data_IF_543936004324
#
_entry.id   IF_543936004324
#
_cell.length_a   1.000
_cell.length_b   1.000
_cell.length_c   1.000
_cell.angle_alpha   90.00
_cell.angle_beta   90.00
_cell.angle_gamma   90.00
#
_symmetry.space_group_name_H-M   'P 1'
#
loop_
_entity.id
_entity.type
_entity.pdbx_description
1 polymer ?
#
# COMPACT_ATOMS: atom_id res chain seq x y z
N UNK A 1 19.23 88.19 0.37
CA UNK A 1 18.08 86.80 0.67
C UNK A 1 17.67 86.39 -1.04
N UNK A 2 18.14 85.07 -0.68
CA UNK A 2 16.60 83.95 -0.91
C UNK A 2 16.10 84.21 -2.29
N UNK A 3 15.93 83.08 -3.24
CA UNK A 3 16.32 82.20 -3.21
C UNK A 3 16.35 81.27 -4.19
N UNK A 4 16.78 80.10 -4.45
CA UNK A 4 17.66 79.32 -5.75
C UNK A 4 16.68 78.74 -6.14
N UNK A 5 16.53 78.29 -7.43
CA UNK A 5 15.90 77.91 -8.64
C UNK A 5 15.66 75.72 -8.41
N UNK A 6 15.04 75.10 -8.16
CA UNK A 6 14.99 73.99 -7.81
C UNK A 6 13.99 73.66 -8.33
N UNK A 7 13.75 73.34 -9.70
CA UNK A 7 12.49 72.24 -10.17
C UNK A 7 12.97 70.40 -10.18
N UNK A 8 12.25 69.99 -9.08
CA UNK A 8 12.39 68.62 -9.16
C UNK A 8 11.46 67.95 -9.96
N UNK A 9 12.36 67.18 -10.77
CA UNK A 9 11.20 66.22 -11.68
C UNK A 9 11.16 64.73 -10.88
N UNK A 10 10.10 64.49 -10.59
CA UNK A 10 9.76 63.37 -10.04
C UNK A 10 9.62 62.31 -11.36
N UNK A 11 10.50 61.40 -11.76
CA UNK A 11 10.52 60.38 -12.61
C UNK A 11 9.60 58.98 -11.63
N UNK A 12 8.34 58.73 -12.09
CA UNK A 12 7.72 57.81 -11.87
C UNK A 12 8.02 56.97 -12.40
N UNK A 13 8.82 56.19 -11.82
CA UNK A 13 9.16 54.49 -12.65
C UNK A 13 8.18 53.60 -11.78
N UNK A 14 7.37 53.62 -13.13
CA UNK A 14 6.43 52.63 -13.04
C UNK A 14 7.01 50.84 -12.78
N UNK A 15 6.93 50.32 -11.69
CA UNK A 15 7.54 49.11 -12.09
C UNK A 15 6.13 48.04 -12.07
N UNK A 16 6.28 47.86 -13.50
CA UNK A 16 5.35 46.97 -13.90
C UNK A 16 5.62 45.32 -12.79
N UNK A 17 4.79 44.93 -12.03
CA UNK A 17 4.46 43.89 -11.22
C UNK A 17 4.53 42.74 -12.03
N UNK A 18 5.07 42.08 -12.84
CA UNK A 18 5.51 41.21 -13.50
C UNK A 18 5.19 40.02 -12.88
N UNK A 19 3.91 39.17 -12.97
CA UNK A 19 4.23 37.49 -12.17
C UNK A 19 4.92 37.17 -12.27
N UNK A 20 5.73 36.93 -11.53
CA UNK A 20 7.15 35.90 -11.24
C UNK A 20 6.87 34.60 -11.81
N UNK A 21 8.07 34.09 -12.82
CA UNK A 21 8.35 32.51 -12.86
C UNK A 21 8.59 31.82 -12.05
N UNK A 22 8.74 30.67 -11.88
CA UNK A 22 9.22 29.80 -10.96
C UNK A 22 10.71 29.86 -10.63
N UNK A 23 11.43 29.07 -9.83
CA UNK A 23 12.88 29.74 -9.67
C UNK A 23 14.00 29.23 -10.98
N UNK A 24 13.04 27.44 -10.77
CA UNK A 24 13.50 26.37 -12.05
C UNK A 24 12.99 26.71 -12.93
N UNK A 25 12.93 27.81 -13.77
CA UNK A 25 12.30 28.38 -15.17
C UNK A 25 13.43 28.59 -16.36
N UNK A 26 14.05 27.39 -16.02
CA UNK A 26 15.73 27.73 -16.88
C UNK A 26 16.32 26.87 -16.70
N UNK A 27 16.65 26.23 -18.14
CA UNK A 27 17.76 24.80 -17.82
C UNK A 27 19.27 25.97 -17.06
N UNK A 28 19.69 25.56 -15.91
CA UNK A 28 20.48 26.32 -15.09
C UNK A 28 20.80 25.54 -14.07
N UNK A 29 21.90 24.99 -13.81
CA UNK A 29 22.13 23.97 -12.75
C UNK A 29 22.57 25.00 -11.79
N UNK A 30 22.38 25.87 -11.69
CA UNK A 30 22.12 26.53 -10.01
C UNK A 30 20.85 27.33 -9.96
N UNK A 31 19.81 27.14 -10.85
CA UNK A 31 18.76 27.37 -10.23
C UNK A 31 17.52 26.22 -10.00
N UNK A 32 17.79 24.92 -11.28
CA UNK A 32 17.37 24.26 -10.99
C UNK A 32 16.67 23.47 -10.22
N UNK A 33 15.62 22.45 -9.30
CA UNK A 33 15.79 22.13 -8.26
C UNK A 33 16.43 20.78 -7.88
N UNK A 34 17.05 20.50 -6.95
CA UNK A 34 17.61 19.30 -6.61
C UNK A 34 16.81 18.71 -5.63
N UNK A 35 16.74 17.59 -6.40
CA UNK A 35 15.58 16.58 -5.54
C UNK A 35 16.73 15.59 -4.57
N UNK A 36 17.69 15.64 -5.53
CA UNK A 36 18.48 14.26 -4.07
C UNK A 36 18.52 13.13 -4.57
N UNK A 37 19.17 12.26 -4.13
CA UNK A 37 19.22 11.15 -4.37
C UNK A 37 18.04 10.05 -3.98
N UNK A 38 17.56 9.16 -5.33
CA UNK A 38 16.67 8.38 -5.48
C UNK A 38 16.73 7.12 -3.83
N UNK A 39 15.38 7.26 -3.20
CA UNK A 39 14.38 7.76 -4.01
C UNK A 39 13.99 8.98 -2.97
N UNK A 40 13.40 9.94 -3.87
CA UNK A 40 12.95 11.75 -4.07
C UNK A 40 11.61 11.25 -4.64
N UNK A 41 10.78 11.48 -3.07
CA UNK A 41 9.37 11.58 -3.55
C UNK A 41 8.81 12.53 -1.86
N UNK A 42 9.21 13.89 -1.92
CA UNK A 42 8.92 14.78 -1.19
C UNK A 42 7.64 15.35 -1.26
N UNK A 43 6.70 15.87 -0.66
CA UNK A 43 5.50 16.25 -0.60
C UNK A 43 5.43 17.96 -1.27
N UNK A 44 6.42 18.16 -1.25
CA UNK A 44 7.17 19.04 -2.63
C UNK A 44 6.10 20.02 -3.07
N UNK A 45 5.32 21.21 -3.47
CA UNK A 45 4.26 21.47 -4.24
C UNK A 45 5.23 22.12 -4.90
N UNK A 46 5.19 21.97 -6.40
CA UNK A 46 6.02 22.95 -7.78
C UNK A 46 4.44 23.41 -8.29
N UNK A 47 5.40 24.52 -9.65
CA UNK A 47 4.62 24.84 -10.29
C UNK A 47 5.10 25.03 -12.00
N UNK A 48 4.75 25.43 -12.83
CA UNK A 48 4.77 25.72 -14.23
C UNK A 48 4.11 26.98 -14.30
N UNK A 49 3.61 27.60 -13.54
CA UNK A 49 2.97 28.78 -13.88
C UNK A 49 3.55 30.12 -13.70
N UNK A 50 2.79 30.70 -15.51
CA UNK A 50 4.07 31.56 -15.95
C UNK A 50 5.46 31.27 -16.17
N UNK A 51 5.85 30.05 -16.41
CA UNK A 51 7.38 29.19 -16.77
C UNK A 51 7.06 29.86 -18.44
N UNK A 52 8.63 29.81 -18.83
CA UNK A 52 9.02 30.06 -20.35
C UNK A 52 9.70 28.88 -21.09
N UNK A 53 9.80 28.73 -22.31
CA UNK A 53 10.15 27.81 -22.99
C UNK A 53 11.86 28.15 -23.16
N UNK A 54 12.43 26.92 -22.04
CA UNK A 54 13.94 27.09 -22.47
C UNK A 54 14.57 26.57 -23.67
N UNK A 55 15.86 27.15 -24.08
CA UNK A 55 16.31 26.22 -25.00
C UNK A 55 17.78 25.48 -24.60
N UNK A 56 17.95 24.15 -24.82
CA UNK A 56 18.86 23.74 -24.40
C UNK A 56 19.96 23.07 -25.20
N UNK A 57 19.53 22.77 -26.49
CA UNK A 57 20.31 22.89 -27.49
C UNK A 57 20.25 23.45 -29.31
N UNK A 58 20.80 23.12 -30.44
CA UNK A 58 20.89 24.15 -31.29
C UNK A 58 19.60 23.24 -32.17
N UNK A 59 19.42 22.17 -31.62
CA UNK A 59 18.11 21.06 -32.57
C UNK A 59 17.40 20.85 -30.66
N UNK A 60 16.26 21.50 -30.20
CA UNK A 60 15.62 21.14 -29.11
C UNK A 60 14.17 20.83 -29.14
N UNK A 61 14.49 19.72 -30.14
CA UNK A 61 12.85 18.94 -30.05
C UNK A 61 13.11 17.46 -28.97
N UNK A 62 11.83 17.43 -28.18
CA UNK A 62 11.44 16.16 -27.26
C UNK A 62 10.44 15.33 -27.75
N UNK A 63 10.69 14.04 -27.44
CA UNK A 63 10.36 13.26 -28.63
C UNK A 63 8.82 12.35 -28.80
N UNK A 64 8.47 12.64 -27.66
CA UNK A 64 7.14 12.46 -27.10
C UNK A 64 5.87 13.72 -27.01
N UNK A 65 6.77 14.72 -26.57
CA UNK A 65 6.27 16.06 -26.64
C UNK A 65 4.60 16.16 -27.81
N UNK A 66 3.57 16.55 -27.21
CA UNK A 66 2.89 16.87 -27.95
C UNK A 66 3.21 17.97 -29.35
N UNK A 67 3.79 19.19 -28.96
CA UNK A 67 4.47 19.56 -29.53
C UNK A 67 5.53 19.95 -30.33
N UNK A 68 6.32 18.63 -29.89
CA UNK A 68 7.87 18.89 -30.24
C UNK A 68 8.61 19.41 -29.28
N UNK A 69 8.21 20.63 -28.45
CA UNK A 69 8.85 21.44 -27.45
C UNK A 69 8.12 21.51 -26.39
N UNK A 70 9.06 22.27 -25.07
CA UNK A 70 8.56 22.09 -24.28
C UNK A 70 8.16 23.87 -24.22
N UNK A 71 6.66 24.08 -23.43
CA UNK A 71 6.12 25.46 -23.73
C UNK A 71 6.02 26.13 -22.29
N UNK A 72 6.04 25.23 -21.40
CA UNK A 72 6.21 26.15 -20.04
C UNK A 72 7.21 25.05 -19.18
N UNK A 73 8.13 25.32 -19.29
CA UNK A 73 8.87 23.84 -19.13
C UNK A 73 9.82 24.49 -17.51
N UNK A 74 9.82 23.84 -16.28
CA UNK A 74 10.26 23.78 -14.93
C UNK A 74 11.56 22.53 -14.85
N UNK A 75 12.41 22.61 -14.48
CA UNK A 75 13.26 22.08 -14.33
C UNK A 75 13.91 21.19 -13.26
N UNK A 76 14.25 20.29 -12.77
CA UNK A 76 14.65 19.18 -12.00
C UNK A 76 15.67 18.35 -11.80
N UNK A 77 16.93 18.01 -11.06
CA UNK A 77 17.70 17.05 -10.95
C UNK A 77 17.24 16.35 -10.35
N UNK A 78 17.89 14.53 -10.40
CA UNK A 78 18.19 13.46 -8.90
C UNK A 78 19.25 12.78 -9.74
N UNK A 79 19.64 12.40 -8.56
CA UNK A 79 20.98 11.47 -8.90
C UNK A 79 20.48 9.74 -8.46
N UNK A 80 20.89 9.13 -9.61
CA UNK A 80 21.11 7.86 -9.17
C UNK A 80 21.62 7.40 -8.01
N UNK A 81 21.39 6.18 -7.24
CA UNK A 81 22.10 5.73 -6.45
C UNK A 81 23.35 5.17 -6.31
N UNK A 82 24.43 4.85 -5.78
CA UNK A 82 25.94 4.06 -6.21
C UNK A 82 25.58 2.42 -6.38
N UNK A 83 24.13 1.96 -6.29
CA UNK A 83 23.28 0.97 -6.95
C UNK A 83 22.79 0.79 -8.74
N UNK A 84 22.59 -0.07 -8.75
CA UNK A 84 21.83 -0.44 -10.04
C UNK A 84 20.33 -0.36 -9.88
N UNK A 85 19.66 0.74 -10.33
CA UNK A 85 18.25 1.27 -9.60
C UNK A 85 17.18 0.91 -10.93
N UNK A 86 16.30 0.57 -11.49
CA UNK A 86 15.48 0.56 -12.09
C UNK A 86 14.62 1.89 -11.68
N UNK A 87 13.83 2.90 -12.23
CA UNK A 87 13.48 4.32 -11.69
C UNK A 87 12.29 4.62 -11.82
N UNK A 88 10.78 4.65 -11.60
CA UNK A 88 9.83 5.33 -11.62
C UNK A 88 9.77 6.96 -11.18
N UNK A 89 9.48 8.11 -12.56
CA UNK A 89 9.42 9.28 -12.04
C UNK A 89 7.82 9.41 -12.53
N UNK A 90 7.24 10.02 -11.57
CA UNK A 90 5.73 10.11 -11.92
C UNK A 90 5.86 12.12 -11.42
N UNK A 91 5.06 12.36 -12.25
CA UNK A 91 4.03 13.78 -12.17
C UNK A 91 2.83 14.00 -11.63
N UNK A 92 2.09 14.00 -10.57
CA UNK A 92 0.97 14.41 -10.14
C UNK A 92 0.46 15.42 -9.62
N UNK A 93 -0.52 16.02 -10.86
CA UNK A 93 -0.89 17.57 -10.52
C UNK A 93 -2.07 16.99 -9.03
N UNK A 94 -1.83 18.51 -8.09
CA UNK A 94 -2.67 18.81 -6.65
C UNK A 94 -2.66 19.90 -6.42
N UNK A 95 -3.41 20.04 -5.85
CA UNK A 95 -4.07 21.44 -5.06
C UNK A 95 -5.74 21.72 -6.06
N UNK A 96 -5.88 23.35 -5.39
CA UNK A 96 -7.23 23.95 -6.67
C UNK A 96 -7.12 23.97 -8.05
N UNK A 97 -5.45 24.07 -8.67
CA UNK A 97 -5.42 23.98 -9.69
C UNK A 97 -4.47 23.49 -10.06
N UNK A 98 -4.38 21.96 -10.36
CA UNK A 98 -3.35 21.15 -10.19
C UNK A 98 -2.95 21.06 -12.00
N UNK A 99 -1.96 20.82 -12.40
CA UNK A 99 -1.40 20.36 -13.55
C UNK A 99 -2.35 19.54 -14.23
N UNK A 100 -2.35 19.74 -15.69
CA UNK A 100 -3.58 19.18 -16.89
C UNK A 100 -2.63 18.71 -17.55
N UNK A 101 -2.77 17.79 -18.19
CA UNK A 101 -2.20 16.95 -19.66
C UNK A 101 -0.19 17.48 -19.16
N UNK A 102 -0.17 17.12 -17.98
CA UNK A 102 0.85 16.67 -17.85
C UNK A 102 1.79 16.31 -18.80
N UNK A 103 3.64 16.80 -19.15
CA UNK A 103 4.43 15.99 -20.03
C UNK A 103 5.70 16.17 -19.29
N UNK A 104 6.37 15.61 -19.61
CA UNK A 104 7.85 15.50 -19.11
C UNK A 104 8.98 14.51 -19.61
N UNK A 105 10.43 14.69 -19.90
CA UNK A 105 10.92 14.31 -20.60
C UNK A 105 12.74 14.20 -19.39
N UNK A 106 13.51 13.03 -19.97
CA UNK A 106 14.49 12.76 -18.60
C UNK A 106 15.75 12.81 -19.34
N UNK A 107 16.58 13.41 -19.16
CA UNK A 107 18.04 13.92 -19.44
C UNK A 107 19.25 13.04 -18.82
N UNK A 108 20.18 12.91 -19.88
CA UNK A 108 21.33 12.34 -19.18
C UNK A 108 22.48 13.01 -20.16
N UNK A 109 23.54 13.45 -19.25
CA UNK A 109 24.63 14.42 -19.63
C UNK A 109 24.85 15.37 -18.97
N UNK A 110 25.95 16.23 -19.56
CA UNK A 110 26.65 17.47 -18.89
C UNK A 110 25.53 18.93 -19.06
N UNK A 111 25.44 19.11 -17.86
CA UNK A 111 24.81 20.59 -17.88
C UNK A 111 24.66 21.66 -18.48
N UNK A 112 25.12 21.85 -19.40
CA UNK A 112 25.12 22.91 -20.43
C UNK A 112 24.52 22.91 -21.69
N UNK A 113 24.89 24.19 -22.32
CA UNK A 113 24.23 24.00 -23.95
C UNK A 113 24.73 23.23 -24.90
N UNK A 114 23.93 21.92 -25.59
CA UNK A 114 24.17 20.99 -26.71
C UNK A 114 24.96 19.67 -25.62
N UNK A 115 24.79 19.81 -23.92
CA UNK A 115 25.59 18.71 -23.18
C UNK A 115 24.12 17.80 -22.89
N UNK A 116 23.36 17.60 -23.34
CA UNK A 116 22.11 16.73 -22.55
C UNK A 116 21.74 15.81 -24.05
N UNK A 117 21.07 14.52 -23.33
CA UNK A 117 20.52 13.43 -24.55
C UNK A 117 19.32 13.59 -23.67
N UNK A 118 18.25 13.53 -24.43
CA UNK A 118 17.06 12.73 -23.97
C UNK A 118 17.17 11.13 -24.10
N UNK A 119 16.64 10.80 -22.78
CA UNK A 119 16.58 9.23 -22.73
C UNK A 119 15.13 8.73 -22.94
N UNK A 120 14.42 9.31 -22.30
CA UNK A 120 13.41 8.99 -22.43
C UNK A 120 11.92 10.35 -22.05
N UNK A 121 11.01 9.92 -22.81
CA UNK A 121 9.87 10.61 -22.07
C UNK A 121 8.08 10.58 -22.58
N UNK A 122 7.61 10.94 -21.55
CA UNK A 122 5.68 10.71 -21.67
C UNK A 122 5.25 11.92 -21.63
N UNK A 123 4.27 11.72 -21.89
CA UNK A 123 2.82 12.75 -22.08
C UNK A 123 1.19 12.26 -21.95
N UNK A 124 1.12 13.26 -20.80
CA UNK A 124 -0.59 12.76 -19.81
C UNK A 124 -1.65 12.70 -21.18
N UNK A 125 -2.62 12.02 -21.49
CA UNK A 125 -4.01 12.10 -22.16
C UNK A 125 -4.24 13.42 -22.02
N UNK A 126 -5.41 13.68 -22.78
CA UNK A 126 -6.32 14.59 -22.20
C UNK A 126 -7.28 14.82 -20.94
N UNK A 127 -7.34 15.69 -20.36
CA UNK A 127 -7.91 15.95 -19.30
C UNK A 127 -7.14 15.17 -18.23
N UNK A 128 -5.95 14.38 -18.04
CA UNK A 128 -5.44 13.81 -16.91
C UNK A 128 -4.44 14.64 -16.78
N UNK A 129 -4.39 14.76 -15.22
CA UNK A 129 -3.71 15.31 -13.91
C UNK A 129 -2.51 14.44 -13.64
N UNK A 130 -1.92 13.40 -14.10
CA UNK A 130 -0.71 12.59 -13.76
C UNK A 130 -0.16 11.68 -14.77
N UNK A 131 1.25 11.77 -15.03
CA UNK A 131 1.66 10.65 -15.83
C UNK A 131 2.61 10.24 -15.17
N UNK A 132 3.85 8.69 -15.63
CA UNK A 132 4.66 8.38 -15.10
C UNK A 132 5.33 7.55 -16.39
N UNK A 133 6.54 7.57 -16.04
CA UNK A 133 7.78 6.83 -16.81
C UNK A 133 8.34 6.12 -16.03
N UNK A 134 9.24 4.62 -16.28
CA UNK A 134 9.81 3.76 -15.78
C UNK A 134 11.21 4.07 -16.59
N UNK A 135 12.23 4.05 -16.14
CA UNK A 135 13.97 4.18 -16.22
C UNK A 135 14.29 2.76 -16.05
N UNK A 136 14.88 2.32 -17.00
CA UNK A 136 15.81 0.62 -16.44
C UNK A 136 17.23 1.28 -16.94
N UNK A 137 17.93 0.42 -16.01
CA UNK A 137 19.82 0.26 -16.42
C UNK A 137 20.09 2.06 -16.39
N UNK A 138 19.78 2.47 -15.15
CA UNK A 138 20.54 4.08 -15.09
C UNK A 138 21.11 3.61 -14.37
N UNK A 139 22.39 5.11 -14.81
CA UNK A 139 24.15 4.21 -14.31
C UNK A 139 24.56 5.04 -12.88
N UNK A 140 24.78 3.83 -11.99
CA UNK A 140 25.16 4.36 -10.55
C UNK A 140 25.85 6.07 -10.45
N UNK A 141 25.50 6.41 -9.43
CA UNK A 141 26.20 7.87 -9.04
C UNK A 141 25.99 8.91 -9.67
N UNK A 142 25.34 8.88 -11.11
CA UNK A 142 25.52 10.11 -12.09
C UNK A 142 23.83 10.96 -11.61
N UNK A 143 23.88 11.66 -11.81
CA UNK A 143 22.83 12.92 -12.39
C UNK A 143 22.27 12.78 -13.44
N UNK A 144 20.98 12.78 -13.24
CA UNK A 144 19.88 12.72 -14.49
C UNK A 144 19.05 14.32 -13.98
N UNK A 145 18.29 14.66 -14.99
CA UNK A 145 17.37 15.87 -15.46
C UNK A 145 16.08 15.57 -15.75
N UNK A 146 15.55 16.20 -14.98
CA UNK A 146 13.60 15.98 -15.51
C UNK A 146 13.41 17.32 -16.03
N UNK A 147 12.49 17.05 -17.13
CA UNK A 147 11.84 19.14 -18.05
C UNK A 147 10.60 18.50 -17.73
N UNK A 148 9.74 19.27 -16.79
CA UNK A 148 8.39 18.77 -16.70
C UNK A 148 8.07 20.32 -17.42
N UNK A 149 6.56 19.85 -18.27
CA UNK A 149 5.87 20.57 -19.61
C UNK A 149 4.46 20.65 -19.13
N UNK A 150 3.50 21.27 -19.89
CA UNK A 150 2.11 20.42 -20.14
C UNK A 150 1.67 20.70 -21.86
N UNK A 151 0.78 20.30 -21.91
CA UNK A 151 0.72 20.54 -23.57
C UNK A 151 -1.25 20.89 -23.18
N UNK A 152 -1.94 21.10 -24.32
CA UNK A 152 -3.44 21.74 -24.73
C UNK A 152 -3.95 21.76 -26.31
N UNK A 153 -4.56 20.89 -26.08
CA UNK A 153 -5.66 20.35 -27.16
C UNK A 153 -5.79 21.78 -28.22
N UNK A 154 -6.17 23.39 -27.27
CA UNK A 154 -6.72 24.18 -27.12
C UNK A 154 -6.42 25.11 -27.48
N UNK A 155 -4.63 24.72 -27.94
CA UNK A 155 -3.87 26.06 -27.97
C UNK A 155 -4.21 27.35 -25.86
N UNK A 156 -5.14 27.29 -25.28
CA UNK A 156 -5.13 27.76 -24.00
C UNK A 156 -4.16 26.90 -23.10
N UNK A 157 -3.42 27.84 -22.58
CA UNK A 157 -2.29 27.24 -21.74
C UNK A 157 -3.09 26.74 -20.50
N UNK A 158 -2.47 25.15 -20.51
CA UNK A 158 -2.49 25.19 -19.30
C UNK A 158 -1.69 25.11 -18.13
N UNK A 159 -1.37 25.72 -17.13
CA UNK A 159 -0.75 25.19 -16.03
C UNK A 159 -1.09 25.01 -14.49
N UNK A 160 -0.49 24.90 -13.57
CA UNK A 160 -0.74 24.47 -12.57
C UNK A 160 0.52 24.24 -11.61
N UNK A 161 -0.28 23.18 -10.27
CA UNK A 161 0.47 22.72 -9.11
C UNK A 161 0.73 21.53 -9.06
N UNK A 162 1.38 20.67 -8.98
CA UNK A 162 2.01 19.62 -8.71
C UNK A 162 3.16 19.03 -8.38
N UNK A 163 3.68 17.71 -7.86
CA UNK A 163 4.53 16.93 -6.99
C UNK A 163 5.14 15.93 -8.23
N UNK A 164 6.55 15.93 -7.74
CA UNK A 164 7.69 15.11 -8.72
C UNK A 164 8.08 14.11 -7.41
N UNK A 165 8.22 12.60 -8.35
CA UNK A 165 8.23 11.91 -6.90
C UNK A 165 9.56 10.51 -8.17
N UNK A 166 10.14 10.36 -7.74
CA UNK A 166 11.21 9.71 -8.62
C UNK A 166 11.77 8.47 -7.26
N UNK A 167 10.94 7.32 -7.54
CA UNK A 167 11.01 6.55 -6.85
C UNK A 167 12.00 5.39 -7.65
N UNK A 168 12.13 4.22 -6.61
CA UNK A 168 12.95 2.67 -7.35
C UNK A 168 11.79 2.16 -7.40
N UNK A 169 12.39 1.47 -8.59
CA UNK A 169 11.36 0.06 -8.78
C UNK A 169 12.39 -1.04 -8.14
N UNK A 170 11.91 -1.54 -7.19
CA UNK A 170 11.97 -3.07 -6.64
C UNK A 170 12.54 -3.84 -8.21
N UNK A 171 13.78 -4.24 -8.04
CA UNK A 171 13.98 -5.60 -9.25
C UNK A 171 13.20 -6.08 -9.06
N UNK A 172 12.81 -7.03 -10.29
CA UNK A 172 11.68 -8.04 -10.49
C UNK A 172 12.91 -9.43 -10.48
N UNK A 173 12.93 -10.41 -9.92
CA UNK A 173 13.75 -11.88 -9.98
C UNK A 173 12.63 -13.06 -10.37
N UNK A 174 13.11 -13.50 -10.74
CA UNK A 174 12.22 -14.82 -10.48
C UNK A 174 13.04 -16.21 -10.21
N UNK A 175 12.40 -16.86 -9.37
CA UNK A 175 13.19 -17.54 -8.03
C UNK A 175 13.99 -18.63 -9.11
N UNK A 176 13.94 -19.24 -10.33
CA UNK A 176 15.05 -19.90 -11.26
C UNK A 176 16.36 -19.27 -10.94
N UNK A 177 16.25 -18.11 -11.30
CA UNK A 177 17.41 -17.25 -10.39
C UNK A 177 19.08 -17.62 -9.99
N UNK A 178 18.03 -17.91 -8.47
CA UNK A 178 18.93 -18.83 -7.27
C UNK A 178 19.50 -18.17 -6.62
N UNK A 179 19.90 -16.92 -7.19
CA UNK A 179 20.10 -15.74 -6.29
C UNK A 179 19.99 -14.07 -6.18
N UNK A 180 20.29 -12.94 -5.36
CA UNK A 180 19.95 -11.55 -5.50
C UNK A 180 21.15 -11.25 -4.33
N UNK A 181 22.09 -10.42 -4.24
CA UNK A 181 22.56 -9.54 -3.70
C UNK A 181 22.03 -8.01 -3.29
N UNK A 182 20.95 -7.97 -3.96
CA UNK A 182 20.04 -6.73 -3.63
C UNK A 182 19.66 -6.41 -2.42
N UNK A 183 19.10 -5.07 -1.73
CA UNK A 183 18.78 -5.24 -0.50
C UNK A 183 17.42 -4.98 -0.52
N UNK A 184 16.64 -4.71 -1.59
CA UNK A 184 15.16 -4.98 -2.30
C UNK A 184 14.73 -5.57 -2.96
N UNK A 185 13.78 -6.30 -3.49
CA UNK A 185 13.36 -6.75 -4.57
C UNK A 185 11.73 -7.31 -4.74
N UNK A 186 11.31 -7.96 -5.56
CA UNK A 186 10.41 -9.43 -6.07
C UNK A 186 10.91 -9.59 -6.79
N UNK A 187 10.37 -11.67 -5.75
CA UNK A 187 10.42 -12.29 -6.08
C UNK A 187 9.09 -13.30 -6.41
N UNK A 188 8.86 -13.50 -8.16
CA UNK A 188 7.93 -14.30 -8.31
C UNK A 188 8.22 -15.93 -8.03
N UNK A 189 7.23 -16.80 -8.27
CA UNK A 189 7.65 -18.13 -8.83
C UNK A 189 7.69 -18.00 -10.33
N UNK A 190 8.25 -19.30 -10.21
CA UNK A 190 8.73 -19.86 -11.98
C UNK A 190 7.83 -18.97 -12.79
N UNK A 191 6.82 -19.34 -12.87
CA UNK A 191 5.87 -18.87 -14.01
C UNK A 191 5.87 -17.64 -14.20
N UNK A 192 6.63 -16.51 -13.37
CA UNK A 192 6.74 -15.29 -13.35
C UNK A 192 5.32 -14.34 -12.81
N UNK A 193 5.53 -13.14 -13.21
CA UNK A 193 4.00 -12.29 -12.65
C UNK A 193 2.41 -12.47 -13.36
N UNK A 194 2.42 -13.69 -14.05
CA UNK A 194 1.11 -13.93 -15.59
C UNK A 194 0.70 -15.44 -15.32
N UNK A 195 1.71 -16.37 -14.85
CA UNK A 195 1.80 -17.66 -15.31
C UNK A 195 1.95 -18.35 -13.83
N UNK A 196 1.13 -19.41 -13.97
CA UNK A 196 1.38 -20.64 -13.16
C UNK A 196 2.57 -21.16 -13.01
N UNK A 197 3.19 -21.53 -11.70
CA UNK A 197 4.41 -22.06 -11.70
C UNK A 197 4.34 -23.34 -12.59
N UNK A 198 5.87 -24.39 -12.76
CA UNK A 198 5.82 -25.47 -13.19
C UNK A 198 5.59 -26.32 -12.39
N UNK A 199 5.38 -28.03 -12.93
CA UNK A 199 5.32 -29.19 -11.75
C UNK A 199 6.94 -29.47 -11.54
N UNK A 200 6.98 -30.61 -10.84
CA UNK A 200 8.04 -30.97 -9.99
C UNK A 200 9.29 -30.12 -10.16
N UNK A 201 9.23 -28.75 -9.50
CA UNK A 201 10.21 -28.02 -9.36
C UNK A 201 10.63 -28.28 -8.00
N UNK A 202 11.86 -27.74 -7.93
CA UNK A 202 13.17 -27.57 -6.34
C UNK A 202 13.66 -26.59 -6.56
N UNK A 203 13.71 -25.14 -6.55
CA UNK A 203 14.23 -24.30 -6.49
C UNK A 203 14.22 -23.32 -5.23
N UNK A 204 15.54 -23.20 -5.05
CA UNK A 204 16.04 -22.48 -4.06
C UNK A 204 16.77 -21.04 -4.64
N UNK A 205 16.34 -20.07 -4.14
CA UNK A 205 16.42 -18.72 -4.06
C UNK A 205 17.29 -18.15 -2.81
N UNK A 206 18.63 -17.26 -3.01
CA UNK A 206 19.17 -16.99 -1.46
C UNK A 206 19.56 -15.58 -1.84
N UNK A 207 18.86 -14.54 -0.86
CA UNK A 207 19.09 -13.30 -0.22
C UNK A 207 19.78 -13.09 0.81
N UNK A 208 21.28 -12.45 0.05
CA UNK A 208 22.21 -12.70 1.05
C UNK A 208 22.70 -10.80 0.37
N UNK A 209 22.32 -9.93 1.08
CA UNK A 209 22.56 -8.37 0.55
C UNK A 209 24.39 -8.17 0.69
N UNK A 210 25.17 -7.25 -0.25
CA UNK A 210 25.83 -7.13 -0.24
C UNK A 210 26.51 -6.02 0.90
N UNK A 211 25.43 -5.10 1.36
CA UNK A 211 25.72 -4.28 2.54
C UNK A 211 25.11 -4.72 3.57
N UNK A 212 25.66 -4.55 4.76
CA UNK A 212 25.17 -4.83 6.43
C UNK A 212 24.22 -4.88 6.53
N UNK A 213 23.28 -5.72 6.44
CA UNK A 213 22.03 -5.64 7.71
C UNK A 213 21.16 -6.60 8.63
N UNK A 214 20.89 -5.92 10.03
CA UNK A 214 20.31 -6.27 10.87
C UNK A 214 19.03 -6.83 11.04
N UNK A 215 18.06 -6.37 9.50
CA UNK A 215 16.90 -7.70 9.42
C UNK A 215 16.53 -7.54 7.94
N UNK A 216 15.98 -8.73 7.50
CA UNK A 216 15.82 -8.56 6.34
C UNK A 216 14.27 -9.24 6.06
N UNK A 217 13.24 -8.60 5.89
CA UNK A 217 11.76 -8.66 5.90
C UNK A 217 11.45 -8.82 4.40
N UNK A 218 10.89 -10.17 4.22
CA UNK A 218 10.20 -11.05 3.43
C UNK A 218 8.77 -11.07 3.67
N UNK A 219 8.18 -9.77 2.67
CA UNK A 219 6.22 -9.99 2.89
C UNK A 219 6.08 -10.45 0.83
N UNK A 220 5.30 -11.68 1.36
CA UNK A 220 4.30 -12.08 0.70
C UNK A 220 2.96 -11.26 0.04
N UNK A 221 3.12 -11.02 -0.75
CA UNK A 221 1.92 -10.00 -1.58
C UNK A 221 0.55 -10.95 -1.31
N UNK A 222 0.77 -12.31 -2.24
CA UNK A 222 0.05 -13.42 -2.90
C UNK A 222 0.91 -14.53 -2.58
N UNK A 223 -0.12 -15.61 -2.56
CA UNK A 223 0.60 -17.16 -2.51
C UNK A 223 -1.01 -17.72 -3.00
N UNK A 224 -0.78 -18.72 -3.79
CA UNK A 224 -1.96 -20.10 -4.23
C UNK A 224 -1.07 -20.89 -4.59
N UNK A 225 -1.41 -21.89 -3.59
CA UNK A 225 -0.38 -23.29 -3.95
C UNK A 225 -1.42 -24.63 -3.46
N UNK A 226 -0.89 -25.65 -4.71
CA UNK A 226 -1.98 -26.84 -4.06
C UNK A 226 -1.56 -27.29 -2.45
N UNK A 227 -2.64 -27.24 -2.30
CA UNK A 227 -3.19 -27.79 -0.58
C UNK A 227 -2.90 -29.09 -0.63
N UNK A 228 -1.79 -29.63 0.70
CA UNK A 228 -1.93 -31.14 1.17
C UNK A 228 -2.52 -31.48 1.77
N UNK A 229 -3.28 -32.14 0.78
CA UNK A 229 -4.74 -32.85 1.11
C UNK A 229 -5.06 -33.74 2.41
N UNK A 230 -3.79 -34.12 3.06
CA UNK A 230 -3.99 -35.04 4.15
C UNK A 230 -3.35 -34.92 5.55
N UNK A 231 -3.26 -34.52 6.42
CA UNK A 231 -2.37 -34.04 7.72
C UNK A 231 -2.20 -35.77 8.14
N UNK A 232 -3.13 -37.11 7.90
CA UNK A 232 -2.68 -38.35 8.32
C UNK A 232 -2.95 -39.45 7.00
N UNK A 233 -2.55 -38.83 5.74
CA UNK A 233 -2.66 -39.50 4.44
C UNK A 233 -1.92 -39.12 3.24
N UNK A 234 -1.29 -40.12 2.51
CA UNK A 234 -0.26 -39.44 1.20
C UNK A 234 -0.88 -38.68 0.48
N UNK A 235 -0.54 -37.22 0.37
CA UNK A 235 -0.54 -36.35 -0.65
C UNK A 235 0.83 -35.23 -0.81
N UNK A 236 1.69 -34.97 -1.22
CA UNK A 236 2.48 -33.83 -1.51
C UNK A 236 1.33 -32.40 -2.34
N UNK A 237 1.51 -31.71 -0.97
CA UNK A 237 1.19 -29.96 -2.22
C UNK A 237 2.52 -29.80 -2.20
N UNK A 238 2.21 -28.21 -2.60
CA UNK A 238 3.39 -27.67 -2.99
C UNK A 238 3.75 -26.77 -1.89
N UNK A 239 5.10 -26.24 -1.77
CA UNK A 239 5.44 -25.72 -0.97
C UNK A 239 6.73 -24.73 -0.95
N UNK A 240 6.20 -23.71 0.11
CA UNK A 240 6.78 -22.74 0.08
C UNK A 240 8.08 -22.49 1.35
N UNK A 241 9.04 -22.37 1.57
CA UNK A 241 9.84 -22.69 2.80
C UNK A 241 10.54 -21.21 2.99
N UNK A 242 11.07 -20.77 3.73
CA UNK A 242 11.89 -19.66 4.19
C UNK A 242 12.94 -20.36 5.52
N UNK A 243 14.05 -19.71 5.33
CA UNK A 243 15.12 -19.82 6.40
C UNK A 243 15.98 -18.52 6.44
N UNK A 244 16.51 -18.38 8.19
CA UNK A 244 16.97 -17.28 8.87
C UNK A 244 18.44 -17.91 8.29
N UNK A 245 18.71 -18.08 7.26
CA UNK A 245 20.17 -18.42 6.53
C UNK A 245 20.71 -18.01 5.09
N UNK A 246 21.67 -18.81 4.73
CA UNK A 246 22.35 -18.88 3.05
C UNK A 246 21.82 -20.35 2.38
N UNK A 247 21.32 -21.16 3.43
CA UNK A 247 21.14 -22.40 2.80
C UNK A 247 20.26 -23.12 4.00
N UNK A 248 19.61 -24.51 3.28
CA UNK A 248 18.22 -25.10 3.83
C UNK A 248 19.15 -25.44 5.62
N UNK A 249 20.07 -25.73 5.59
CA UNK A 249 20.19 -26.27 6.85
C UNK A 249 20.53 -24.86 8.30
N UNK A 250 20.11 -23.84 7.86
CA UNK A 250 20.12 -22.83 8.64
C UNK A 250 18.47 -22.71 9.66
N UNK A 251 17.99 -22.06 10.63
CA UNK A 251 16.72 -22.15 11.06
C UNK A 251 15.55 -21.47 10.25
N UNK A 252 14.52 -22.78 10.38
CA UNK A 252 13.53 -22.77 9.12
C UNK A 252 12.32 -21.39 10.40
N UNK A 253 12.48 -20.46 9.31
CA UNK A 253 11.06 -19.20 9.91
C UNK A 253 10.04 -19.84 9.58
N UNK A 254 9.76 -19.61 8.18
CA UNK A 254 8.33 -20.59 8.30
C UNK A 254 8.16 -21.42 6.73
N UNK A 255 7.18 -22.56 6.96
CA UNK A 255 6.90 -23.06 5.25
C UNK A 255 5.22 -22.91 5.29
N UNK A 256 5.07 -22.76 4.29
CA UNK A 256 3.37 -22.45 3.58
C UNK A 256 3.09 -23.41 2.73
N UNK A 257 2.28 -23.67 2.48
CA UNK A 257 1.30 -24.84 1.51
C UNK A 257 0.24 -24.06 0.87
N UNK A 258 -0.31 -24.84 -0.18
CA UNK A 258 -2.14 -24.48 -0.26
C UNK A 258 -2.89 -24.62 0.99
N UNK A 259 -2.68 -24.74 2.04
CA UNK A 259 -3.13 -24.49 3.08
C UNK A 259 -3.40 -23.50 4.26
N UNK A 260 -2.51 -22.84 4.15
CA UNK A 260 -1.92 -21.58 4.70
C UNK A 260 -0.77 -22.27 6.30
N UNK A 261 -0.25 -21.09 6.72
CA UNK A 261 0.55 -21.26 7.47
C UNK A 261 0.47 -21.98 9.19
N UNK A 262 0.67 -23.35 9.17
CA UNK A 262 0.94 -24.03 9.93
C UNK A 262 1.95 -25.00 10.38
N UNK A 263 2.73 -25.56 11.76
CA UNK A 263 3.14 -26.59 11.54
C UNK A 263 2.78 -28.14 11.49
N UNK A 264 1.68 -27.54 10.75
CA UNK A 264 0.96 -29.39 10.90
C UNK A 264 -0.56 -28.83 10.29
N UNK A 265 -0.38 -29.25 8.86
CA UNK A 265 -0.75 -29.29 7.43
C UNK A 265 -2.60 -29.12 8.02
N UNK A 266 -3.25 -28.58 7.09
CA UNK A 266 -4.84 -28.66 6.44
C UNK A 266 -5.18 -27.27 6.26
N UNK A 267 -6.06 -27.97 4.94
CA UNK A 267 -6.42 -27.22 3.52
C UNK A 267 -6.96 -26.06 3.51
N UNK A 268 -7.16 -25.03 2.36
CA UNK A 268 -7.57 -24.28 1.89
C UNK A 268 -6.72 -23.23 1.75
N UNK A 269 -6.45 -22.58 0.22
CA UNK A 269 -5.81 -22.15 -0.77
C UNK A 269 -5.36 -20.57 -0.91
N UNK A 270 -4.21 -20.91 -1.34
CA UNK A 270 -3.22 -19.30 -1.05
C UNK A 270 -3.51 -18.09 0.38
N UNK A 271 -3.31 -17.50 -0.04
CA UNK A 271 -3.21 -16.31 1.05
C UNK A 271 -2.39 -15.10 1.17
N UNK A 272 -2.39 -13.73 1.74
CA UNK A 272 -2.24 -12.54 1.36
C UNK A 272 -1.14 -11.93 3.27
N UNK A 273 -0.59 -11.12 2.81
CA UNK A 273 -0.13 -10.18 3.98
C UNK A 273 0.76 -11.46 5.18
N UNK A 274 1.43 -12.21 4.67
CA UNK A 274 2.06 -13.23 5.40
C UNK A 274 4.01 -12.29 5.17
N UNK A 275 4.49 -12.54 6.40
CA UNK A 275 5.59 -11.99 6.53
C UNK A 275 6.74 -13.00 7.38
N UNK A 276 7.71 -12.67 7.09
CA UNK A 276 8.77 -13.12 7.55
C UNK A 276 10.28 -12.33 7.90
N UNK A 277 10.70 -12.54 8.89
CA UNK A 277 11.90 -11.61 8.96
C UNK A 277 13.60 -12.54 9.44
N UNK A 278 14.69 -12.17 8.92
CA UNK A 278 15.51 -13.05 8.98
C UNK A 278 16.63 -12.45 9.25
N UNK A 279 17.50 -12.76 10.78
CA UNK A 279 18.59 -12.05 11.42
C UNK A 279 19.62 -12.25 11.30
N UNK A 280 20.06 -13.32 10.32
CA UNK A 280 21.37 -13.85 9.98
C UNK A 280 22.22 -12.95 8.98
N UNK A 281 21.46 -12.30 8.32
CA UNK A 281 21.99 -11.44 7.36
C UNK A 281 22.03 -11.86 5.58
N UNK A 282 21.07 -13.22 5.84
CA UNK A 282 20.84 -13.96 4.52
C UNK A 282 19.25 -14.31 4.90
N UNK A 283 18.16 -14.42 3.66
CA UNK A 283 16.90 -15.21 4.00
C UNK A 283 17.36 -16.17 2.41
N UNK A 284 17.23 -17.35 2.88
CA UNK A 284 16.85 -18.48 1.58
C UNK A 284 15.20 -19.17 1.75
N UNK A 285 14.84 -18.93 0.46
CA UNK A 285 13.56 -19.36 -0.25
C UNK A 285 13.93 -20.31 -0.66
N UNK A 286 13.04 -21.43 -0.65
CA UNK A 286 12.54 -22.77 -1.27
C UNK A 286 11.25 -22.90 -1.95
N UNK A 287 10.94 -23.21 -2.83
CA UNK A 287 9.91 -23.78 -3.69
C UNK A 287 9.69 -25.03 -4.15
N UNK A 288 8.59 -25.69 -3.42
CA UNK A 288 9.09 -27.29 -4.52
C UNK A 288 7.43 -27.34 -4.75
N UNK A 289 7.76 -28.00 -5.77
CA UNK A 289 6.20 -28.53 -6.35
C UNK A 289 6.09 -30.15 -7.02
N UNK A 290 5.19 -30.17 -6.94
CA UNK A 290 4.50 -31.86 -6.88
C UNK A 290 4.04 -31.89 -8.48
N UNK A 291 3.86 -33.14 -9.05
CA UNK A 291 3.63 -33.15 -10.20
C UNK A 291 2.28 -33.20 -10.92
N UNK A 292 1.06 -32.63 -10.41
CA UNK A 292 0.14 -32.91 -10.39
C UNK A 292 -0.27 -30.57 -9.91
N UNK A 293 -1.75 -30.29 -10.10
CA UNK A 293 -1.99 -29.53 -9.86
C UNK A 293 -0.86 -28.07 -9.76
N UNK A 294 -0.80 -27.61 -11.38
CA UNK A 294 0.23 -25.89 -10.89
C UNK A 294 -1.44 -24.60 -10.47
N UNK A 295 -1.11 -23.99 -9.93
CA UNK A 295 -1.96 -22.38 -9.30
C UNK A 295 -1.31 -21.64 -9.54
N UNK A 296 -1.96 -20.36 -9.72
CA UNK A 296 -1.39 -18.88 -9.79
C UNK A 296 -0.16 -18.66 -9.24
N UNK A 297 0.80 -19.24 -8.00
CA UNK A 297 1.50 -19.12 -7.51
C UNK A 297 2.11 -18.12 -6.45
N UNK A 298 2.69 -17.45 -6.59
CA UNK A 298 3.43 -16.32 -5.28
C UNK A 298 4.14 -15.19 -6.06
N UNK A 299 3.79 -14.13 -5.19
CA UNK A 299 4.74 -12.93 -4.92
C UNK A 299 5.03 -12.30 -4.09
N UNK A 300 6.05 -12.37 -3.70
CA UNK A 300 7.04 -12.01 -2.46
C UNK A 300 7.62 -10.75 -3.04
N UNK A 301 7.87 -9.70 -1.88
CA UNK A 301 9.20 -8.53 -2.21
C UNK A 301 10.01 -8.85 -0.79
N UNK A 302 11.01 -8.25 -0.92
CA UNK A 302 11.72 -8.04 0.24
C UNK A 302 12.43 -6.64 0.06
N UNK A 303 12.88 -6.36 1.51
CA UNK A 303 13.32 -5.27 2.02
C UNK A 303 14.49 -5.23 3.22
N UNK A 304 15.46 -4.91 3.33
CA UNK A 304 16.79 -4.95 4.27
C UNK A 304 16.77 -3.80 5.18
N UNK A 305 16.84 -3.64 6.28
CA UNK A 305 16.97 -2.99 7.62
C UNK A 305 18.17 -2.67 8.14
N UNK A 306 18.85 -1.39 7.97
CA UNK A 306 19.91 -1.35 9.26
C UNK A 306 19.57 -1.73 10.67
N UNK A 307 18.15 -1.39 11.03
CA UNK A 307 18.01 -1.50 12.05
C UNK A 307 17.54 -3.16 12.80
N UNK A 308 17.61 -3.67 13.79
CA UNK A 308 16.87 -4.82 14.06
C UNK A 308 15.82 -5.07 13.81
N UNK A 309 15.66 -6.82 13.58
CA UNK A 309 14.22 -6.57 13.23
C UNK A 309 13.29 -6.90 14.26
N UNK A 310 11.91 -5.65 13.86
CA UNK A 310 11.27 -5.62 14.95
C UNK A 310 10.09 -6.93 15.43
N UNK A 311 9.67 -6.84 16.86
CA UNK A 311 9.38 -8.59 17.09
C UNK A 311 8.01 -8.06 16.79
N UNK A 312 7.56 -9.29 16.33
CA UNK A 312 5.97 -9.13 16.05
C UNK A 312 5.15 -9.32 16.87
N UNK A 313 4.05 -8.29 16.89
CA UNK A 313 2.93 -7.84 17.99
C UNK A 313 2.29 -9.23 17.72
N UNK A 314 2.11 -9.49 19.39
CA UNK A 314 0.71 -10.63 19.38
C UNK A 314 -0.57 -9.93 20.21
N UNK A 315 -1.36 -10.29 19.14
CA UNK A 315 -2.88 -10.17 19.57
C UNK A 315 -3.01 -10.95 20.87
N UNK A 316 -3.54 -10.01 21.91
CA UNK A 316 -4.44 -10.21 23.21
C UNK A 316 -5.80 -10.01 22.83
N UNK A 317 -5.92 -11.11 23.53
CA UNK A 317 -7.89 -11.06 23.67
C UNK A 317 -8.48 -11.60 25.13
N UNK A 318 -8.87 -10.43 25.73
CA UNK A 318 -9.46 -10.73 27.07
C UNK A 318 -11.20 -11.09 26.88
N UNK A 319 -11.51 -11.98 27.48
CA UNK A 319 -12.97 -12.38 27.42
C UNK A 319 -13.68 -12.55 29.00
N UNK A 320 -12.63 -11.97 30.11
CA UNK A 320 -13.00 -12.02 31.31
C UNK A 320 -13.69 -10.56 31.97
N UNK A 321 -15.00 -10.93 32.54
CA UNK A 321 -15.49 -9.76 33.08
C UNK A 321 -15.53 -8.78 32.19
N UNK A 322 -16.05 -9.41 30.97
CA UNK A 322 -16.25 -7.90 30.56
C UNK A 322 -17.51 -6.97 30.87
N UNK A 323 -17.71 -5.88 31.00
CA UNK A 323 -18.66 -4.88 31.10
C UNK A 323 -18.77 -3.77 30.22
N UNK A 324 -20.17 -2.90 30.44
CA UNK A 324 -19.94 -1.57 29.59
C UNK A 324 -18.80 -0.80 29.55
N UNK A 325 -18.13 -0.60 30.86
CA UNK A 325 -17.23 0.35 31.05
C UNK A 325 -15.66 -0.18 30.48
N UNK A 326 -15.81 -1.60 30.55
CA UNK A 326 -14.58 -2.36 29.99
C UNK A 326 -14.60 -2.04 28.29
N UNK A 327 -15.62 -1.88 27.86
CA UNK A 327 -15.94 -1.82 26.40
C UNK A 327 -15.45 -0.06 26.05
N UNK A 328 -16.73 0.60 27.06
CA UNK A 328 -16.22 2.09 26.54
C UNK A 328 -14.98 2.38 26.61
N UNK A 329 -13.97 1.76 27.48
CA UNK A 329 -12.87 2.29 27.92
C UNK A 329 -11.64 1.75 26.15
N UNK A 330 -12.26 0.64 25.56
CA UNK A 330 -11.47 0.17 24.64
C UNK A 330 -11.79 0.80 23.46
N UNK A 331 -13.20 1.13 23.26
CA UNK A 331 -13.27 1.68 21.76
C UNK A 331 -13.57 3.64 22.02
N UNK A 332 -13.35 4.20 22.80
CA UNK A 332 -13.32 6.03 23.12
C UNK A 332 -11.81 6.07 23.13
N UNK A 333 -11.65 7.14 22.24
CA UNK A 333 -10.78 8.08 22.15
C UNK A 333 -10.37 9.32 22.33
N UNK A 334 -11.58 9.86 23.23
CA UNK A 334 -11.50 10.73 23.83
C UNK A 334 -12.36 12.55 22.89
N UNK A 335 -13.39 13.00 23.00
CA UNK A 335 -13.92 13.77 21.87
C UNK A 335 -15.24 13.31 21.36
N UNK A 336 -15.46 12.05 22.04
CA UNK A 336 -17.19 11.61 22.39
C UNK A 336 -17.33 11.08 23.90
N UNK A 337 -18.51 11.24 24.26
CA UNK A 337 -19.15 10.35 25.08
C UNK A 337 -20.09 9.15 24.82
N UNK A 338 -19.14 7.83 25.37
CA UNK A 338 -20.14 6.81 24.86
C UNK A 338 -20.73 5.68 25.82
N UNK A 339 -22.00 5.29 25.74
CA UNK A 339 -22.59 4.76 26.72
C UNK A 339 -22.88 3.47 25.93
N UNK A 340 -22.65 2.20 26.69
CA UNK A 340 -23.64 0.95 26.03
C UNK A 340 -24.84 0.83 26.67
N UNK A 341 -25.48 0.85 26.15
CA UNK A 341 -26.99 0.51 26.07
C UNK A 341 -27.17 -0.96 26.34
N UNK A 342 -26.84 -1.67 25.13
CA UNK A 342 -27.47 -2.90 25.22
C UNK A 342 -26.24 -4.00 24.99
N UNK A 343 -26.02 -5.28 25.38
CA UNK A 343 -24.86 -6.79 25.01
C UNK A 343 -26.21 -7.87 24.88
N UNK A 344 -26.56 -7.66 23.29
CA UNK A 344 -27.20 -8.98 23.00
C UNK A 344 -25.49 -10.17 21.90
N UNK A 345 -25.09 -10.77 23.17
CA UNK A 345 -24.19 -11.45 22.43
C UNK A 345 -24.37 -12.67 23.39
N UNK A 346 -23.63 -14.15 23.63
CA UNK A 346 -22.77 -14.96 24.30
C UNK A 346 -21.54 -14.11 24.83
N UNK A 347 -21.61 -14.52 25.79
CA UNK A 347 -19.86 -14.37 26.56
C UNK A 347 -19.18 -14.60 25.82
N UNK A 348 -18.91 -15.91 25.39
CA UNK A 348 -17.69 -16.44 24.16
C UNK A 348 -17.66 -15.54 22.74
N UNK A 349 -18.59 -14.55 22.77
CA UNK A 349 -18.76 -14.07 21.42
C UNK A 349 -17.93 -12.74 21.24
N UNK A 350 -17.71 -12.01 22.09
CA UNK A 350 -16.83 -10.96 22.65
C UNK A 350 -15.83 -10.61 23.22
N UNK A 351 -15.41 -9.26 22.96
CA UNK A 351 -13.73 -9.58 23.77
C UNK A 351 -13.27 -7.85 23.81
N UNK A 352 -11.92 -7.68 24.48
CA UNK A 352 -11.28 -6.74 24.14
C UNK A 352 -10.47 -7.33 23.62
N UNK A 353 -10.19 -7.21 22.33
CA UNK A 353 -8.38 -7.14 21.88
C UNK A 353 -7.30 -5.76 22.19
N UNK A 354 -6.05 -6.35 21.75
CA UNK A 354 -4.94 -5.48 22.62
C UNK A 354 -3.81 -5.86 21.82
N UNK A 355 -3.20 -4.95 21.42
CA UNK A 355 -1.45 -4.92 20.93
C UNK A 355 -0.36 -4.25 21.77
N UNK A 356 0.76 -4.19 21.72
CA UNK A 356 0.97 -3.43 22.55
C UNK A 356 1.32 -2.07 21.90
N UNK A 357 1.67 -1.67 20.59
CA UNK A 357 1.40 -0.74 20.00
C UNK A 357 -0.09 -0.67 19.07
N UNK A 358 0.38 0.49 17.97
CA UNK A 358 -0.55 0.74 16.87
C UNK A 358 0.35 0.24 15.71
N UNK A 359 1.30 0.06 15.70
CA UNK A 359 2.00 -0.66 14.91
C UNK A 359 2.28 -1.98 14.50
N UNK A 360 1.10 -2.19 14.54
CA UNK A 360 0.47 -4.05 14.18
C UNK A 360 -0.01 -3.97 12.83
N UNK A 361 -0.89 -5.26 12.48
CA UNK A 361 -1.57 -5.70 11.56
C UNK A 361 -2.66 -5.27 11.17
N UNK A 362 -3.38 -4.56 12.25
CA UNK A 362 -4.64 -4.35 12.33
C UNK A 362 -4.50 -2.47 12.29
N UNK A 363 -2.99 -2.10 12.31
CA UNK A 363 -2.92 -0.76 13.17
C UNK A 363 -3.77 0.08 13.62
N UNK A 364 -4.45 -1.10 15.39
CA UNK A 364 -5.26 -0.45 16.28
C UNK A 364 -5.06 -0.77 17.39
N UNK A 365 -4.47 -0.18 18.09
CA UNK A 365 -3.75 -0.23 19.79
C UNK A 365 -4.80 -1.38 20.67
N UNK A 366 -6.07 -1.09 20.50
CA UNK A 366 -7.30 -2.37 20.74
C UNK A 366 -8.46 -1.54 20.46
N UNK A 367 -9.74 -2.31 20.90
CA UNK A 367 -10.50 -2.24 20.53
C UNK A 367 -11.63 -3.37 20.90
N UNK A 368 -13.26 -3.35 20.47
CA UNK A 368 -14.50 -4.12 21.12
C UNK A 368 -13.46 -5.88 19.72
N UNK A 369 -14.00 -7.22 19.77
CA UNK A 369 -13.80 -7.68 19.39
C UNK A 369 -15.52 -8.46 19.22
N UNK A 370 -15.99 -8.88 18.09
CA UNK A 370 -17.48 -8.97 17.72
C UNK A 370 -17.04 -10.15 16.98
N UNK A 371 -17.63 -11.71 17.40
CA UNK A 371 -17.74 -12.91 16.32
C UNK A 371 -18.51 -13.43 16.27
N UNK A 372 -19.41 -14.36 15.87
CA UNK A 372 -20.06 -15.65 15.07
C UNK A 372 -19.33 -16.62 16.26
N UNK A 373 -18.69 -17.05 15.92
CA UNK A 373 -17.64 -17.70 16.93
C UNK A 373 -16.89 -17.44 17.85
N UNK A 374 -16.17 -17.83 18.68
CA UNK A 374 -15.61 -17.84 20.15
C UNK A 374 -14.15 -16.68 19.78
N UNK A 375 -14.54 -15.43 20.34
CA UNK A 375 -13.59 -14.13 20.49
C UNK A 375 -12.08 -14.89 20.99
N UNK A 376 -11.42 -15.52 21.31
CA UNK A 376 -10.57 -16.38 21.91
C UNK A 376 -9.77 -16.90 20.63
N UNK A 377 -10.71 -17.12 19.87
CA UNK A 377 -9.67 -18.12 18.39
C UNK A 377 -9.42 -16.86 17.41
N UNK A 378 -9.65 -15.47 17.48
CA UNK A 378 -9.37 -14.91 16.79
C UNK A 378 -7.53 -14.52 16.92
N UNK A 379 -7.14 -14.82 18.09
CA UNK A 379 -5.72 -15.13 18.45
C UNK A 379 -5.15 -15.91 17.37
N UNK A 380 -3.99 -15.09 16.70
CA UNK A 380 -3.74 -15.56 15.46
C UNK A 380 -2.20 -16.09 15.82
N UNK A 381 -1.55 -17.45 15.22
CA UNK A 381 -2.20 -17.66 13.68
C UNK A 381 -3.35 -18.30 13.93
N UNK A 382 -4.11 -18.20 13.15
CA UNK A 382 -4.73 -19.54 12.50
C UNK A 382 -4.57 -21.06 12.05
N UNK A 383 -4.47 -21.93 12.77
CA UNK A 383 -3.84 -23.12 12.21
C UNK A 383 -5.01 -24.22 11.61
N UNK A 384 -6.37 -23.95 11.81
CA UNK A 384 -7.14 -24.87 11.90
C UNK A 384 -8.20 -24.41 10.74
N UNK A 385 -8.96 -25.42 10.22
CA UNK A 385 -10.11 -24.89 9.82
C UNK A 385 -11.03 -25.30 10.32
N UNK A 386 -12.07 -24.16 10.30
CA UNK A 386 -13.32 -24.35 10.69
C UNK A 386 -13.17 -24.08 12.31
N UNK A 387 -12.25 -23.34 12.85
CA UNK A 387 -12.21 -22.72 14.53
C UNK A 387 -13.42 -22.34 14.80
N UNK A 388 -14.18 -21.46 13.90
CA UNK A 388 -15.26 -20.64 13.90
C UNK A 388 -16.56 -21.47 14.54
N UNK A 389 -16.46 -22.56 14.03
CA UNK A 389 -17.34 -23.71 13.81
C UNK A 389 -17.16 -24.44 15.17
N UNK A 390 -16.82 -24.44 16.42
CA UNK A 390 -16.75 -25.02 17.68
C UNK A 390 -17.74 -24.91 18.44
N UNK A 391 -18.57 -23.82 18.88
CA UNK A 391 -19.39 -22.93 19.66
C UNK A 391 -20.49 -24.02 20.26
N UNK A 392 -20.62 -24.40 21.16
CA UNK A 392 -21.55 -25.54 21.58
C UNK A 392 -22.73 -24.68 22.68
N UNK A 393 -24.10 -24.46 22.63
CA UNK A 393 -24.69 -24.65 21.08
C UNK A 393 -25.27 -23.91 20.06
N UNK A 394 -24.31 -24.29 19.16
CA UNK A 394 -24.60 -23.48 17.51
C UNK A 394 -26.46 -23.59 17.36
N UNK A 395 -26.84 -22.23 17.06
CA UNK A 395 -27.89 -21.98 16.79
C UNK A 395 -28.06 -20.48 17.95
N UNK A 396 -27.56 -19.41 18.40
CA UNK A 396 -27.89 -18.78 17.93
C UNK A 396 -28.83 -17.60 17.64
N UNK A 397 -30.13 -17.00 18.23
CA UNK A 397 -30.86 -16.47 16.60
C UNK A 397 -29.79 -15.40 16.10
N UNK A 398 -29.76 -14.96 14.79
CA UNK A 398 -29.22 -14.20 14.22
C UNK A 398 -30.29 -12.73 14.07
N UNK A 399 -30.41 -11.93 13.47
CA UNK A 399 -30.90 -10.41 13.46
C UNK A 399 -31.63 -10.09 12.38
N UNK A 400 -33.36 -9.20 12.65
CA UNK A 400 -33.66 -9.39 11.45
C UNK A 400 -33.63 -8.35 10.81
N UNK A 401 -32.60 -7.47 11.40
CA UNK A 401 -32.21 -5.97 10.24
C UNK A 401 -31.45 -6.63 9.39
N UNK A 402 -30.29 -7.69 9.85
CA UNK A 402 -29.05 -8.51 9.09
C UNK A 402 -29.98 -9.22 7.83
N UNK A 403 -30.95 -10.03 8.19
CA UNK A 403 -32.23 -10.89 7.57
C UNK A 403 -32.09 -10.18 6.47
N UNK A 404 -33.17 -8.70 6.96
CA UNK A 404 -33.36 -7.98 5.72
C UNK A 404 -32.73 -7.31 4.82
N UNK A 405 -31.28 -6.86 5.35
CA UNK A 405 -29.85 -6.92 4.44
C UNK A 405 -29.14 -7.86 3.84
N UNK A 406 -29.19 -8.64 3.81
CA UNK A 406 -29.02 -10.12 3.41
C UNK A 406 -30.28 -9.79 2.36
N UNK A 407 -31.27 -10.22 2.55
CA UNK A 407 -31.90 -10.32 1.57
C UNK A 407 -32.21 -8.93 0.18
N UNK A 408 -31.94 -7.87 0.99
CA UNK A 408 -31.51 -6.71 -0.13
C UNK A 408 -30.43 -6.59 -0.82
N UNK A 409 -29.27 -6.64 -0.22
CA UNK A 409 -27.74 -6.69 -0.32
C UNK A 409 -27.02 -8.14 -0.36
N UNK A 410 -27.54 -9.39 -0.06
CA UNK A 410 -26.38 -10.88 0.19
C UNK A 410 -27.56 -11.47 -0.55
N UNK A 411 -27.03 -12.29 -0.18
CA UNK A 411 -28.04 -13.98 -0.71
C UNK A 411 -29.10 -14.16 -0.39
N UNK A 412 -30.25 -13.19 0.63
CA UNK A 412 -31.30 -13.63 1.09
C UNK A 412 -31.30 -14.50 2.10
N UNK A 413 -30.15 -15.45 2.54
CA UNK A 413 -30.23 -16.20 4.26
C UNK A 413 -30.46 -15.57 4.82
N UNK A 414 -30.96 -16.08 6.21
CA UNK A 414 -30.82 -15.73 7.14
C UNK A 414 -29.46 -15.77 8.06
N UNK A 415 -29.48 -14.86 9.06
CA UNK A 415 -28.08 -14.89 9.76
C UNK A 415 -28.65 -15.57 11.10
N UNK A 416 -27.43 -16.34 11.83
CA UNK A 416 -27.15 -16.68 12.94
C UNK A 416 -25.85 -16.26 13.31
N UNK A 417 -26.15 -17.17 15.07
CA UNK A 417 -25.43 -16.13 15.80
C UNK A 417 -25.01 -14.88 15.73
N UNK A 418 -25.63 -13.88 15.62
CA UNK A 418 -25.62 -12.71 15.94
C UNK A 418 -25.20 -12.31 16.99
N UNK A 419 -23.69 -10.93 17.42
CA UNK A 419 -23.30 -10.62 18.54
C UNK A 419 -23.44 -8.90 18.50
N UNK A 420 -24.79 -8.70 19.04
CA UNK A 420 -25.16 -7.14 18.95
C UNK A 420 -24.41 -6.00 20.28
N UNK A 421 -23.68 -5.20 19.89
CA UNK A 421 -23.37 -4.35 21.01
C UNK A 421 -24.30 -2.70 20.53
N UNK A 422 -24.92 -2.30 21.80
CA UNK A 422 -25.69 -1.16 20.99
C UNK A 422 -24.96 0.21 22.08
N UNK A 423 -24.75 1.36 21.57
CA UNK A 423 -24.34 2.11 22.36
C UNK A 423 -24.63 4.06 21.79
N UNK A 424 -25.06 4.44 22.67
CA UNK A 424 -25.29 6.20 22.77
C UNK A 424 -23.79 6.75 22.57
N UNK A 425 -24.07 7.28 21.56
CA UNK A 425 -22.98 8.09 21.66
C UNK A 425 -23.23 9.79 21.34
N UNK A 426 -22.41 10.45 22.16
CA UNK A 426 -22.70 12.17 21.95
C UNK A 426 -21.46 12.66 21.68
N UNK A 427 -21.31 13.27 20.80
CA UNK A 427 -19.96 13.87 20.01
C UNK A 427 -19.83 14.93 20.39
N UNK A 428 -18.80 15.94 20.65
CA UNK A 428 -18.78 17.70 21.00
C UNK A 428 -18.60 17.77 20.18
N UNK A 429 -18.30 17.56 18.76
CA UNK A 429 -17.60 17.83 17.15
C UNK A 429 -18.91 17.46 16.24
N UNK A 430 -18.91 17.85 15.10
CA UNK A 430 -19.32 17.72 14.22
C UNK A 430 -18.74 15.96 13.34
N UNK A 431 -18.51 15.52 13.55
CA UNK A 431 -18.03 14.78 13.35
C UNK A 431 -17.44 13.23 14.42
N UNK A 432 -17.94 12.04 13.98
CA UNK A 432 -17.54 10.97 14.53
C UNK A 432 -17.15 9.50 13.64
N UNK A 433 -15.83 9.49 14.07
CA UNK A 433 -15.13 8.33 13.54
C UNK A 433 -15.30 6.96 14.08
N UNK A 434 -15.70 6.04 13.45
CA UNK A 434 -15.57 4.29 13.73
C UNK A 434 -14.37 3.27 12.91
N UNK A 435 -13.23 3.74 13.69
CA UNK A 435 -12.13 2.58 12.69
C UNK A 435 -12.64 1.17 13.14
N UNK A 436 -12.95 0.30 12.33
CA UNK A 436 -13.35 -1.12 12.17
C UNK A 436 -12.39 -2.08 10.91
N UNK A 437 -11.96 -3.52 11.54
CA UNK A 437 -11.36 -4.13 10.28
C UNK A 437 -12.26 -5.43 10.39
N UNK A 438 -12.73 -5.70 9.29
CA UNK A 438 -13.76 -7.25 9.10
C UNK A 438 -12.37 -8.26 8.64
N UNK A 439 -13.11 -9.62 9.91
CA UNK A 439 -12.14 -10.59 8.93
C UNK A 439 -12.52 -11.99 9.07
N UNK A 440 -12.17 -12.54 8.22
CA UNK A 440 -12.46 -14.32 8.30
C UNK A 440 -11.86 -15.08 8.39
N UNK A 441 -12.22 -16.22 9.60
CA UNK A 441 -10.94 -17.23 10.00
C UNK A 441 -11.09 -18.42 8.61
N UNK A 442 -12.25 -17.90 8.02
CA UNK A 442 -12.39 -18.61 6.50
C UNK A 442 -11.36 -18.55 5.03
N UNK A 443 -10.90 -16.95 5.27
CA UNK A 443 -9.93 -16.76 4.42
C UNK A 443 -8.70 -17.04 4.12
N UNK A 444 -8.58 -17.86 3.25
CA UNK A 444 -8.50 -17.62 1.99
C UNK A 444 -9.98 -18.88 1.58
N UNK A 445 -9.88 -20.05 2.01
CA UNK A 445 -10.11 -21.21 2.03
C UNK A 445 -11.74 -21.30 1.77
N UNK A 446 -13.17 -20.80 1.85
CA UNK A 446 -14.42 -20.86 1.47
C UNK A 446 -15.10 -20.57 1.31
N UNK A 447 -14.47 -18.78 0.78
CA UNK A 447 -15.42 -17.50 0.01
C UNK A 447 -16.55 -17.77 -1.02
N UNK A 448 -16.28 -18.33 -1.98
CA UNK A 448 -17.11 -18.73 -3.34
C UNK A 448 -17.32 -19.98 -3.49
N UNK A 449 -17.48 -21.23 -2.65
CA UNK A 449 -17.90 -22.57 -3.32
C UNK A 449 -19.32 -22.69 -2.97
N UNK A 450 -19.93 -22.87 -4.44
CA UNK A 450 -21.66 -23.00 -4.61
C UNK A 450 -21.89 -23.56 -3.23
N UNK A 451 -22.64 -22.84 -2.44
CA UNK A 451 -23.00 -23.03 -1.07
C UNK A 451 -23.10 -23.11 0.07
N UNK A 452 -21.76 -22.32 0.59
CA UNK A 452 -20.92 -21.38 1.73
C UNK A 452 -22.21 -20.15 2.18
N UNK A 453 -22.05 -20.40 3.28
CA UNK A 453 -22.34 -19.49 4.41
C UNK A 453 -21.36 -18.24 4.37
N UNK A 454 -22.38 -16.84 4.20
CA UNK A 454 -21.35 -15.59 4.10
C UNK A 454 -21.95 -14.91 5.30
N UNK A 455 -21.24 -14.35 6.22
CA UNK A 455 -20.90 -14.16 7.71
C UNK A 455 -21.28 -12.13 6.90
N UNK A 456 -22.16 -11.59 7.74
CA UNK A 456 -22.94 -10.36 7.45
C UNK A 456 -22.64 -9.52 8.80
N UNK A 457 -21.70 -8.36 8.32
CA UNK A 457 -21.78 -7.26 9.32
C UNK A 457 -22.37 -5.90 9.33
N UNK A 458 -22.88 -4.82 10.23
CA UNK A 458 -23.49 -3.92 9.71
C UNK A 458 -23.23 -3.31 10.80
N UNK A 459 -23.52 -1.98 10.99
CA UNK A 459 -23.25 -0.51 11.57
C UNK A 459 -24.37 0.25 11.34
N UNK A 460 -25.05 0.47 12.20
CA UNK A 460 -26.82 0.88 12.28
C UNK A 460 -26.79 1.78 13.20
N UNK A 461 -26.84 3.26 12.49
CA UNK A 461 -26.94 4.63 13.42
C UNK A 461 -28.21 5.48 12.93
N UNK A 462 -29.01 5.66 13.90
CA UNK A 462 -29.88 6.44 14.45
C UNK A 462 -29.73 7.47 15.40
N UNK A 463 -30.64 8.51 15.41
CA UNK A 463 -30.81 9.83 16.07
C UNK A 463 -30.85 11.36 15.22
N UNK A 464 -30.95 11.99 15.74
CA UNK A 464 -31.54 13.05 15.32
C UNK A 464 -31.23 13.90 13.63
N UNK A 465 -32.36 14.05 12.95
CA UNK A 465 -31.83 14.62 11.96
C UNK A 465 -31.09 13.45 10.85
N UNK A 466 -31.17 12.19 11.01
CA UNK A 466 -30.75 10.93 10.76
C UNK A 466 -32.47 9.92 10.19
N UNK A 467 -32.29 10.17 9.12
CA UNK A 467 -34.11 9.22 8.18
C UNK A 467 -33.35 8.11 7.87
N UNK A 468 -33.77 6.81 9.22
CA UNK A 468 -33.29 5.91 8.82
C UNK A 468 -34.35 4.69 7.51
N UNK A 469 -34.00 3.90 7.41
CA UNK A 469 -34.26 2.74 6.97
C UNK A 469 -35.89 2.16 7.43
N UNK A 470 -37.45 2.26 7.20
CA UNK A 470 -38.17 2.22 7.66
C UNK A 470 -38.76 0.53 8.04
N UNK A 471 -37.58 -0.38 7.71
CA UNK A 471 -37.71 -1.81 7.55
C UNK A 471 -36.93 -2.24 8.64
N UNK A 472 -35.68 -1.41 8.89
CA UNK A 472 -34.78 -1.48 9.99
C UNK A 472 -35.50 -1.42 11.60
N UNK A 473 -35.74 -2.42 12.21
CA UNK A 473 -36.15 -2.36 13.70
C UNK A 473 -35.05 -2.02 14.85
N UNK A 474 -34.34 -1.90 14.98
CA UNK A 474 -33.02 -1.24 15.88
C UNK A 474 -33.48 0.00 15.35
N UNK A 475 -34.15 0.42 14.86
CA UNK A 475 -34.29 2.30 14.62
C UNK A 475 -33.30 3.00 14.01
N UNK A 476 -32.58 2.36 12.98
CA UNK A 476 -31.48 2.61 11.67
C UNK A 476 -32.15 2.82 10.33
#
# INVERSE_FOLDING_TARGET
MKQALTLLATVLAAFSLRAQAPSNDAFDCSTMVNLGEVPACQPTVYTNKNATPSIIATVDTVSCFQSATAQRDVWFRFQCPISLLDVRVTITGIGAMPIINPEFAIYRGDCFFDGLAELDCTSAGQGQISTMLDLFGLTPGLDYYIRVSDWSATATPNWGTFTVCVDSIPPIVNITQGSSSLCVGTLYDSGGEFGDYGPNEDHTFVICPDQPSECISFTLEYYNLEPTIDPFGSGQGDQLSFYDGDDTSSPLLASLDGSGGSQQNIAGGGGVCFKVQAKSGCITVVFESDGSVQEEGWKGTWQCSSDPCEPVQLLTIDTTDITADTIVAAISTGGATVTVTDIRCDSVQYGIFKYATESNDLNMEKGLLLTTGSATNAKGPNNSTFLGSTLFPFNDPGDPDLNYLSNLLGSGSDSHDACIVELDVFAETNEVVFEYVFGSEEYPEFIFNDGGFNDIFAFLVSGPGIAGDPNLTNGA
#
